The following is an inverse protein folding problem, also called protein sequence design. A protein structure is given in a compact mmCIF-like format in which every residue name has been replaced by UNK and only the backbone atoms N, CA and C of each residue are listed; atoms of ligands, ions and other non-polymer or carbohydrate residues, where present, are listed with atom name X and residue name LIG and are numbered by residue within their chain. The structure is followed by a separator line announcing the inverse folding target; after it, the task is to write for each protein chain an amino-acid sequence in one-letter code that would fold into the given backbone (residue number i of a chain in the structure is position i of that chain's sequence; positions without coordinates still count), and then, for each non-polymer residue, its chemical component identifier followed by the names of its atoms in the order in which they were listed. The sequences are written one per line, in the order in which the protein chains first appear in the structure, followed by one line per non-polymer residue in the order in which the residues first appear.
data_IF_716113815698
#
_entry.id   IF_716113815698
#
_cell.length_a   1.000
_cell.length_b   1.000
_cell.length_c   1.000
_cell.angle_alpha   90.00
_cell.angle_beta   90.00
_cell.angle_gamma   90.00
#
_symmetry.space_group_name_H-M   'P 1'
#
loop_
_entity.id
_entity.type
_entity.pdbx_description
1 polymer ?
#
# COMPACT_ATOMS: atom_id res chain seq x y z
N UNK A 1 -50.40 36.34 -14.65
CA UNK A 1 -49.79 36.03 -16.03
C UNK A 1 -48.42 36.48 -15.98
N UNK A 2 -47.07 35.78 -16.09
CA UNK A 2 -46.14 36.01 -16.53
C UNK A 2 -46.09 36.86 -17.83
N UNK A 3 -45.06 38.10 -17.42
CA UNK A 3 -44.57 38.59 -19.13
C UNK A 3 -44.21 38.03 -20.03
N UNK A 4 -44.07 37.67 -21.21
CA UNK A 4 -43.39 36.68 -22.20
C UNK A 4 -41.89 36.95 -21.91
N UNK A 5 -41.10 38.11 -21.67
CA UNK A 5 -39.82 38.76 -21.18
C UNK A 5 -39.37 37.82 -20.28
N UNK A 6 -40.28 37.75 -19.22
CA UNK A 6 -39.99 36.80 -17.84
C UNK A 6 -40.05 35.78 -18.25
N UNK A 7 -40.77 35.11 -19.01
CA UNK A 7 -40.82 33.36 -19.30
C UNK A 7 -39.57 33.59 -20.14
N UNK A 8 -38.74 34.00 -21.00
CA UNK A 8 -37.79 34.00 -21.53
C UNK A 8 -36.36 34.09 -20.94
N UNK A 9 -36.59 35.14 -19.78
CA UNK A 9 -35.32 34.98 -18.84
C UNK A 9 -35.09 33.65 -17.90
N UNK A 10 -36.11 32.73 -17.32
CA UNK A 10 -36.51 31.83 -16.81
C UNK A 10 -35.80 30.68 -17.77
N UNK A 11 -36.48 30.12 -19.12
CA UNK A 11 -35.72 29.16 -19.86
C UNK A 11 -34.23 29.35 -20.16
N UNK A 12 -34.20 30.86 -20.78
CA UNK A 12 -32.57 30.65 -20.82
C UNK A 12 -31.13 30.63 -19.45
N UNK A 13 -31.89 30.71 -18.34
CA UNK A 13 -31.18 30.45 -16.70
C UNK A 13 -31.28 28.94 -16.85
N UNK A 14 -32.23 28.14 -16.85
CA UNK A 14 -32.64 26.65 -17.13
C UNK A 14 -31.74 25.83 -18.01
N UNK A 15 -31.25 26.28 -18.78
CA UNK A 15 -30.86 26.05 -19.87
C UNK A 15 -29.29 25.94 -19.80
N UNK A 16 -28.95 27.23 -19.08
CA UNK A 16 -27.04 27.27 -18.56
C UNK A 16 -27.02 26.51 -17.63
N UNK A 17 -27.45 26.18 -16.69
CA UNK A 17 -27.35 25.34 -15.84
C UNK A 17 -27.16 23.68 -16.10
N UNK A 18 -28.19 23.06 -17.09
CA UNK A 18 -27.87 22.06 -17.26
C UNK A 18 -26.65 21.74 -18.97
N UNK A 19 -25.76 23.13 -19.15
CA UNK A 19 -24.65 22.65 -19.87
C UNK A 19 -23.73 22.66 -18.73
N UNK A 20 -24.05 22.18 -17.90
CA UNK A 20 -22.47 22.38 -16.75
C UNK A 20 -22.30 21.22 -16.33
N UNK A 21 -22.78 20.52 -16.42
CA UNK A 21 -23.00 18.94 -16.81
C UNK A 21 -21.93 18.46 -17.72
N UNK A 22 -20.53 18.91 -17.46
CA UNK A 22 -19.24 17.97 -18.29
C UNK A 22 -19.32 17.06 -17.90
N UNK A 23 -19.39 16.05 -18.84
CA UNK A 23 -19.40 14.60 -18.71
C UNK A 23 -18.18 13.89 -17.70
N UNK A 24 -18.62 13.15 -16.74
CA UNK A 24 -16.83 12.45 -16.00
C UNK A 24 -16.71 11.72 -16.68
N UNK A 25 -15.59 11.68 -17.99
CA UNK A 25 -14.86 10.79 -18.69
C UNK A 25 -14.10 9.66 -17.94
N UNK A 26 -14.14 8.55 -18.58
CA UNK A 26 -13.74 7.37 -17.47
C UNK A 26 -12.33 7.51 -18.23
N UNK A 27 -11.25 7.73 -16.94
CA UNK A 27 -9.84 7.58 -17.50
C UNK A 27 -9.32 6.38 -17.29
N UNK A 28 -8.56 5.87 -18.19
CA UNK A 28 -7.57 4.50 -17.93
C UNK A 28 -6.11 5.59 -17.89
N UNK A 29 -5.57 5.18 -16.23
CA UNK A 29 -4.45 4.96 -15.81
C UNK A 29 -3.48 3.70 -15.82
N UNK A 30 -2.23 3.94 -17.00
CA UNK A 30 -1.50 3.26 -16.58
C UNK A 30 -0.24 3.77 -15.80
N UNK A 31 0.03 2.38 -14.74
CA UNK A 31 1.35 2.81 -13.51
C UNK A 31 2.35 1.34 -14.06
N UNK A 32 3.37 1.18 -13.35
CA UNK A 32 4.70 -0.17 -13.84
C UNK A 32 5.26 0.33 -12.46
N UNK A 33 6.11 -0.78 -11.78
CA UNK A 33 6.94 -0.67 -10.93
C UNK A 33 6.71 -2.19 -10.14
N UNK A 34 7.02 -1.65 -8.67
CA UNK A 34 7.51 -2.92 -8.11
C UNK A 34 6.35 -4.19 -8.07
N UNK A 35 7.39 -5.58 -8.78
CA UNK A 35 6.01 -6.46 -8.65
C UNK A 35 5.78 -7.14 -7.44
N UNK A 36 5.94 -6.68 -5.98
CA UNK A 36 5.06 -6.45 -4.62
C UNK A 36 4.04 -5.59 -4.26
N UNK A 37 3.71 -4.91 -5.49
CA UNK A 37 2.78 -3.84 -5.46
C UNK A 37 1.64 -4.82 -6.24
N UNK A 38 2.14 -5.51 -6.96
CA UNK A 38 0.71 -6.29 -8.23
C UNK A 38 -0.35 -6.83 -7.77
N UNK A 39 -0.32 -7.36 -7.11
CA UNK A 39 -1.34 -8.27 -6.14
C UNK A 39 -2.21 -7.68 -5.72
N UNK A 40 -1.53 -6.72 -5.04
CA UNK A 40 -2.35 -5.86 -4.38
C UNK A 40 -3.73 -4.42 -4.65
N UNK A 41 -2.88 -4.19 -6.23
CA UNK A 41 -3.73 -3.62 -7.33
C UNK A 41 -4.17 -4.02 -8.30
N UNK A 42 -4.05 -5.48 -8.58
CA UNK A 42 -4.65 -6.73 -9.25
C UNK A 42 -6.24 -6.97 -8.39
N UNK A 43 -6.03 -7.42 -6.68
CA UNK A 43 -6.75 -7.33 -6.36
C UNK A 43 -8.34 -6.38 -6.26
N UNK A 44 -7.30 -4.65 -5.96
CA UNK A 44 -8.07 -3.55 -5.77
C UNK A 44 -8.99 -2.67 -6.95
N UNK A 45 -8.37 -3.15 -8.19
CA UNK A 45 -8.36 -2.31 -9.47
C UNK A 45 -9.94 -2.84 -9.71
N UNK A 46 -10.70 -3.79 -9.71
CA UNK A 46 -11.41 -4.28 -10.27
C UNK A 46 -12.87 -3.58 -9.35
N UNK A 47 -13.23 -3.27 -7.96
CA UNK A 47 -13.85 -2.02 -7.12
C UNK A 47 -13.60 -0.60 -7.21
N UNK A 48 -12.25 -0.54 -7.84
CA UNK A 48 -11.85 1.06 -7.64
C UNK A 48 -12.86 0.99 -9.16
N UNK A 49 -12.58 0.41 -10.11
CA UNK A 49 -13.33 0.70 -11.73
C UNK A 49 -14.98 0.56 -11.56
N UNK A 50 -15.82 -0.20 -10.73
CA UNK A 50 -17.01 0.06 -10.27
C UNK A 50 -17.47 1.74 -9.50
N UNK A 51 -16.49 1.71 -8.80
CA UNK A 51 -17.05 3.06 -7.90
C UNK A 51 -16.57 4.26 -8.77
N UNK A 52 -15.59 3.93 -9.30
CA UNK A 52 -15.33 5.78 -10.08
C UNK A 52 -15.94 5.55 -11.61
N UNK A 53 -15.34 4.09 -12.14
CA UNK A 53 -15.61 4.90 -13.65
C UNK A 53 -13.87 4.14 -14.38
N UNK A 54 -13.33 4.71 -13.66
CA UNK A 54 -11.87 4.56 -13.72
C UNK A 54 -11.40 3.43 -14.12
N UNK A 55 -10.29 3.20 -15.15
CA UNK A 55 -9.51 1.96 -15.05
C UNK A 55 -8.14 1.87 -14.56
N UNK A 56 -7.26 1.37 -14.06
CA UNK A 56 -6.30 0.85 -14.20
C UNK A 56 -5.57 -0.15 -14.63
N UNK A 57 -4.76 -0.16 -15.16
CA UNK A 57 -3.48 -0.62 -15.63
C UNK A 57 -2.41 -0.78 -14.90
N UNK A 58 -1.94 -1.63 -14.40
CA UNK A 58 -0.33 -1.98 -14.09
C UNK A 58 0.39 -3.27 -14.41
N UNK A 59 1.95 -3.14 -14.74
CA UNK A 59 2.59 -3.72 -14.62
C UNK A 59 3.69 -3.43 -14.32
N UNK A 60 3.83 -4.95 -13.46
CA UNK A 60 4.76 -5.13 -12.86
C UNK A 60 6.35 -5.24 -13.71
N UNK A 61 7.83 -4.96 -12.96
CA UNK A 61 8.78 -4.81 -13.66
C UNK A 61 10.00 -4.59 -12.56
N UNK A 62 9.83 -4.42 -11.80
CA UNK A 62 10.26 -3.47 -10.26
C UNK A 62 10.46 -2.01 -9.96
N UNK A 63 11.03 -2.02 -8.76
CA UNK A 63 10.39 -0.19 -8.23
C UNK A 63 11.27 0.18 -9.33
N UNK A 64 12.89 0.06 -9.89
CA UNK A 64 13.22 0.69 -11.02
C UNK A 64 13.01 0.69 -12.39
N UNK A 65 12.36 -0.10 -13.03
CA UNK A 65 11.56 0.25 -13.79
C UNK A 65 10.69 1.02 -13.93
N UNK A 66 9.59 1.13 -12.64
CA UNK A 66 8.34 1.69 -12.53
C UNK A 66 8.97 3.61 -12.21
N UNK A 67 9.80 3.82 -11.45
CA UNK A 67 10.52 5.09 -11.49
C UNK A 67 10.97 5.75 -12.50
N UNK A 68 11.84 4.75 -13.36
CA UNK A 68 12.16 4.97 -14.66
C UNK A 68 10.83 5.36 -16.06
N UNK A 69 10.16 4.85 -16.01
CA UNK A 69 8.75 4.92 -16.74
C UNK A 69 8.08 6.10 -16.04
N UNK A 70 7.98 6.52 -14.60
CA UNK A 70 7.76 7.55 -14.26
C UNK A 70 8.11 9.03 -14.81
N UNK A 71 9.31 8.59 -14.79
CA UNK A 71 10.35 10.04 -14.95
C UNK A 71 10.18 10.23 -16.08
N UNK A 72 10.13 9.20 -17.26
CA UNK A 72 9.87 9.55 -18.76
C UNK A 72 8.64 9.78 -19.25
N UNK A 73 7.51 10.22 -18.25
CA UNK A 73 6.11 9.99 -18.47
C UNK A 73 5.35 9.09 -19.59
N UNK A 74 5.77 7.59 -19.15
CA UNK A 74 5.44 6.77 -19.54
C UNK A 74 3.98 5.79 -18.66
N UNK A 75 4.06 6.73 -17.96
CA UNK A 75 2.55 6.14 -17.04
C UNK A 75 2.35 7.19 -16.20
N UNK A 76 0.67 7.08 -15.15
CA UNK A 76 0.07 7.99 -14.56
C UNK A 76 0.86 8.49 -13.21
N UNK A 77 1.39 6.69 -12.81
CA UNK A 77 1.76 5.82 -11.65
C UNK A 77 3.09 5.16 -11.56
N UNK A 78 3.59 5.24 -10.58
CA UNK A 78 4.95 4.13 -10.38
C UNK A 78 4.19 3.32 -9.12
N UNK A 79 4.54 2.42 -8.43
CA UNK A 79 4.84 1.72 -7.46
C UNK A 79 6.05 1.17 -7.40
N UNK A 80 6.66 1.85 -6.20
CA UNK A 80 7.79 1.35 -5.50
C UNK A 80 8.24 0.87 -4.16
N UNK A 81 9.01 -0.43 -3.61
CA UNK A 81 9.22 -0.53 -2.45
C UNK A 81 10.14 0.70 -1.98
N UNK A 82 10.72 1.54 -2.89
CA UNK A 82 12.08 2.54 -2.13
C UNK A 82 11.59 4.08 -2.95
N UNK A 83 11.75 5.04 -2.11
CA UNK A 83 11.87 6.52 -2.86
C UNK A 83 12.63 6.45 -3.37
N UNK A 84 12.86 7.56 -4.56
CA UNK A 84 14.02 8.13 -5.20
C UNK A 84 14.93 8.23 -4.25
N UNK A 85 16.67 7.62 -4.37
CA UNK A 85 17.68 8.13 -3.76
C UNK A 85 18.29 9.73 -4.33
N UNK A 86 17.82 9.52 -5.46
CA UNK A 86 19.09 10.68 -6.82
C UNK A 86 17.43 11.20 -7.96
N UNK A 87 17.82 12.09 -8.28
CA UNK A 87 17.31 13.14 -9.66
C UNK A 87 15.38 12.33 -9.36
N UNK A 88 15.37 12.83 -8.09
CA UNK A 88 13.60 12.97 -7.91
C UNK A 88 13.12 13.79 -8.92
N UNK A 89 12.21 13.78 -9.71
CA UNK A 89 11.51 14.75 -10.42
C UNK A 89 10.52 15.88 -9.37
N UNK A 90 10.81 16.56 -10.12
CA UNK A 90 10.30 17.87 -9.48
C UNK A 90 8.34 17.52 -9.26
N UNK A 91 7.75 18.23 -7.94
CA UNK A 91 6.20 17.81 -7.88
C UNK A 91 5.97 16.38 -7.38
N UNK A 92 6.54 15.30 -7.33
CA UNK A 92 6.33 13.84 -6.95
C UNK A 92 5.27 14.22 -5.64
N UNK A 93 4.66 13.19 -5.94
CA UNK A 93 4.15 12.79 -4.31
C UNK A 93 4.00 11.25 -3.83
N UNK A 94 4.31 11.05 -3.06
CA UNK A 94 4.51 9.59 -2.55
C UNK A 94 3.00 8.96 -1.60
N UNK A 95 2.43 8.63 -2.12
CA UNK A 95 0.89 7.94 -1.29
C UNK A 95 1.64 6.43 -0.99
N UNK A 96 1.89 6.48 0.54
CA UNK A 96 1.86 4.86 1.27
C UNK A 96 0.60 4.47 1.05
N UNK A 97 0.75 3.04 0.26
CA UNK A 97 -0.65 1.72 -0.25
C UNK A 97 -0.77 1.07 0.73
N UNK A 98 0.38 0.48 1.52
CA UNK A 98 0.38 -0.61 2.47
C UNK A 98 1.95 -1.23 2.79
N UNK A 99 1.56 -2.05 3.95
CA UNK A 99 2.84 -2.40 4.38
C UNK A 99 2.59 -4.08 4.35
N UNK A 100 4.29 -4.23 4.52
CA UNK A 100 3.76 -6.36 4.24
C UNK A 100 5.04 -6.56 5.07
N UNK A 101 4.68 -8.03 5.91
CA UNK A 101 6.01 -8.05 6.56
C UNK A 101 7.05 -9.40 5.71
N UNK A 102 8.63 -9.13 5.95
CA UNK A 102 9.67 -9.56 5.23
C UNK A 102 9.70 -10.96 6.29
N UNK A 103 9.76 -12.27 5.81
CA UNK A 103 10.13 -13.13 6.41
C UNK A 103 11.06 -14.46 5.70
N UNK A 104 11.76 -14.65 6.26
CA UNK A 104 12.50 -15.75 5.83
C UNK A 104 11.72 -17.12 5.89
N UNK A 105 12.13 -18.04 4.83
CA UNK A 105 11.41 -19.12 4.60
C UNK A 105 12.91 -20.13 4.87
N UNK A 106 12.24 -20.85 5.41
CA UNK A 106 13.39 -22.23 5.64
C UNK A 106 12.57 -23.39 5.69
N UNK A 107 13.50 -24.44 5.42
CA UNK A 107 12.98 -26.21 5.27
C UNK A 107 13.73 -26.91 6.38
N UNK A 108 13.40 -27.30 7.57
CA UNK A 108 14.05 -28.09 8.69
C UNK A 108 13.01 -29.15 9.22
N UNK A 109 12.78 -29.81 8.44
CA UNK A 109 11.78 -31.26 8.75
C UNK A 109 12.04 -31.52 10.08
N UNK A 110 13.09 -31.98 10.86
CA UNK A 110 13.39 -32.56 11.88
C UNK A 110 12.81 -31.05 13.28
N UNK A 111 12.80 -30.17 12.64
CA UNK A 111 12.51 -28.52 13.67
C UNK A 111 11.31 -28.68 13.75
N UNK A 112 10.67 -28.43 14.72
CA UNK A 112 9.09 -28.13 14.69
C UNK A 112 8.85 -26.88 15.45
N UNK A 113 9.23 -26.23 15.79
CA UNK A 113 9.64 -25.03 16.49
C UNK A 113 10.36 -24.03 15.76
N UNK A 114 10.05 -22.64 15.77
CA UNK A 114 10.29 -21.36 14.76
C UNK A 114 11.62 -21.42 15.06
N UNK A 115 12.69 -21.35 14.14
CA UNK A 115 13.84 -20.47 14.59
C UNK A 115 14.07 -19.41 14.63
N UNK A 116 14.88 -18.55 15.76
CA UNK A 116 15.07 -17.32 15.98
C UNK A 116 16.28 -16.78 14.64
N UNK A 117 16.34 -15.85 14.49
CA UNK A 117 17.74 -15.61 13.65
C UNK A 117 17.64 -13.66 13.66
N UNK A 118 19.05 -13.68 14.55
CA UNK A 118 19.37 -12.16 14.85
C UNK A 118 19.34 -11.27 13.35
N UNK A 119 19.31 -10.13 13.07
CA UNK A 119 19.55 -9.43 11.78
C UNK A 119 21.25 -9.88 11.31
N UNK A 120 21.75 -10.03 12.44
CA UNK A 120 23.53 -10.05 11.91
C UNK A 120 23.96 -11.75 11.63
N UNK A 121 22.70 -12.33 12.01
CA UNK A 121 22.90 -14.13 11.89
C UNK A 121 22.48 -14.35 10.59
N UNK A 122 21.39 -13.11 9.77
CA UNK A 122 20.57 -13.20 8.71
C UNK A 122 21.46 -12.97 7.55
N UNK A 123 22.11 -11.88 8.09
CA UNK A 123 23.44 -11.05 7.16
C UNK A 123 24.52 -11.89 6.69
N UNK A 124 25.03 -12.82 7.19
CA UNK A 124 25.81 -13.99 7.22
C UNK A 124 25.20 -15.18 6.65
N UNK A 125 24.18 -15.79 6.79
CA UNK A 125 23.35 -16.69 5.95
C UNK A 125 23.53 -16.39 4.40
N UNK A 126 22.67 -14.93 4.21
CA UNK A 126 22.47 -14.62 2.80
C UNK A 126 23.89 -14.35 2.27
N UNK A 127 25.21 -13.79 3.15
CA UNK A 127 26.61 -13.56 2.29
C UNK A 127 27.51 -14.39 2.13
N UNK A 128 26.65 -15.80 2.40
CA UNK A 128 27.54 -17.17 2.40
C UNK A 128 28.87 -17.32 3.35
N UNK A 129 29.05 -16.71 4.64
CA UNK A 129 29.25 -16.77 5.46
C UNK A 129 28.80 -18.09 6.59
N UNK A 130 27.65 -17.80 6.56
CA UNK A 130 26.94 -19.05 7.01
C UNK A 130 26.88 -20.05 6.31
N UNK A 131 26.96 -21.54 6.21
CA UNK A 131 26.59 -22.66 5.18
C UNK A 131 25.78 -23.36 5.27
N UNK A 132 26.05 -23.87 6.89
CA UNK A 132 25.20 -24.89 7.75
C UNK A 132 24.76 -24.58 8.89
N UNK A 133 23.16 -25.20 9.23
CA UNK A 133 22.55 -24.87 10.11
C UNK A 133 22.67 -24.97 11.16
N UNK A 134 23.47 -25.58 11.20
CA UNK A 134 24.38 -26.00 12.56
C UNK A 134 25.51 -25.33 13.35
N UNK A 135 25.29 -24.15 12.53
CA UNK A 135 26.50 -22.73 13.01
C UNK A 135 26.46 -22.35 14.54
N UNK A 136 27.24 -22.31 15.15
CA UNK A 136 27.01 -21.64 16.35
C UNK A 136 26.77 -20.33 16.85
N UNK A 137 26.32 -19.65 15.54
CA UNK A 137 25.25 -18.37 15.48
C UNK A 137 24.25 -18.50 15.84
N UNK A 138 23.50 -19.52 14.32
CA UNK A 138 22.12 -19.86 14.80
C UNK A 138 22.14 -20.76 15.96
N UNK A 139 22.88 -21.45 16.56
CA UNK A 139 22.81 -22.18 18.17
C UNK A 139 22.44 -20.72 19.09
N UNK A 140 23.29 -20.17 18.89
CA UNK A 140 23.49 -18.82 20.21
C UNK A 140 22.25 -18.00 20.06
N UNK A 141 21.58 -17.74 19.05
CA UNK A 141 20.44 -17.39 18.45
C UNK A 141 19.31 -17.56 19.35
N UNK A 142 19.16 -19.12 19.14
CA UNK A 142 18.28 -20.10 20.02
C UNK A 142 18.24 -20.80 21.17
N UNK A 143 19.41 -20.43 21.51
CA UNK A 143 19.62 -21.02 22.72
C UNK A 143 19.35 -19.76 24.10
N UNK A 144 18.69 -18.64 23.63
CA UNK A 144 17.57 -17.85 24.38
C UNK A 144 16.36 -17.96 25.28
N UNK A 145 17.29 -17.74 26.50
CA UNK A 145 15.48 -17.62 27.19
C UNK A 145 14.83 -16.29 26.15
N UNK A 146 14.41 -16.21 25.40
CA UNK A 146 13.24 -15.10 24.81
C UNK A 146 12.58 -14.69 25.84
N UNK A 147 12.09 -13.76 26.73
CA UNK A 147 11.30 -13.26 27.63
C UNK A 147 10.58 -12.42 26.54
N UNK A 148 9.29 -13.50 25.79
CA UNK A 148 8.64 -13.02 25.16
C UNK A 148 7.90 -11.45 25.73
N UNK A 149 8.07 -10.69 25.00
CA UNK A 149 7.54 -9.16 25.46
C UNK A 149 5.77 -9.61 25.41
N UNK A 150 5.72 -9.67 26.66
CA UNK A 150 4.04 -9.74 27.14
C UNK A 150 3.43 -8.80 26.91
N UNK A 151 2.62 -8.59 25.29
CA UNK A 151 2.00 -7.12 25.22
C UNK A 151 0.74 -7.09 26.22
N UNK A 152 0.94 -6.45 26.84
CA UNK A 152 -0.11 -6.29 28.34
C UNK A 152 -1.39 -5.45 27.13
N UNK A 153 -2.27 -6.43 26.89
CA UNK A 153 -3.66 -6.01 26.27
C UNK A 153 -3.59 -4.75 27.17
N UNK A 154 -3.65 -3.94 26.91
CA UNK A 154 -4.02 -2.59 27.09
C UNK A 154 -5.70 -1.80 27.53
N UNK A 155 -6.29 -2.47 28.71
CA UNK A 155 -7.44 -2.39 28.76
C UNK A 155 -7.64 -1.03 28.76
N UNK A 156 -8.16 -0.05 27.69
CA UNK A 156 -8.67 0.98 27.51
C UNK A 156 -10.13 1.36 28.25
N UNK A 157 -10.35 2.05 29.67
CA UNK A 157 -11.63 2.30 29.29
C UNK A 157 -12.07 3.62 28.80
N UNK A 158 -12.99 3.38 28.76
CA UNK A 158 -13.76 4.45 27.92
C UNK A 158 -15.49 4.39 28.07
N UNK A 159 -15.43 6.30 28.71
CA UNK A 159 -16.73 6.54 28.69
C UNK A 159 -17.78 6.88 27.53
N UNK A 160 -18.78 6.30 27.74
CA UNK A 160 -19.61 6.52 26.74
C UNK A 160 -20.29 8.17 27.18
N UNK A 161 -21.25 8.80 26.29
CA UNK A 161 -21.88 10.21 26.43
C UNK A 161 -22.73 10.23 27.58
N UNK A 162 -23.13 9.13 28.65
CA UNK A 162 -24.07 8.86 29.51
C UNK A 162 -23.11 8.90 30.57
N UNK A 163 -21.75 8.69 31.04
CA UNK A 163 -20.23 8.40 32.06
C UNK A 163 -20.93 7.26 31.96
N UNK A 164 -21.01 6.24 31.31
CA UNK A 164 -21.02 4.83 31.77
C UNK A 164 -19.67 3.97 31.25
N UNK A 165 -18.44 3.94 31.59
CA UNK A 165 -17.37 3.10 31.18
C UNK A 165 -17.39 1.79 30.96
N UNK A 166 -16.66 1.26 29.90
CA UNK A 166 -16.81 0.08 29.10
C UNK A 166 -14.93 0.02 29.07
N UNK A 167 -14.79 -1.74 29.46
CA UNK A 167 -13.31 -2.12 29.02
C UNK A 167 -13.49 -2.32 27.43
N UNK A 168 -12.75 -1.51 26.69
CA UNK A 168 -12.12 -2.25 24.87
C UNK A 168 -11.05 -3.33 25.17
N UNK A 169 -10.94 -4.46 24.90
CA UNK A 169 -9.86 -5.26 24.84
C UNK A 169 -9.25 -5.05 23.38
#
# INVERSE_FOLDING_TARGET
MLSRKKLAVVVIATSALLASSSPAYAATLDGSGATFAQPLIDACKVDFNKDTGHTINYTGGGSGTGRTNFTNSKGAFAGSDTAYTSAEPAGIVYAPIYAAPIAVMYNLPTIKESIYLSPATIAQIFSGYISNWDDKLIAADNERTVKTPIFKTVKKSVKDKNGKTSIKT
#
